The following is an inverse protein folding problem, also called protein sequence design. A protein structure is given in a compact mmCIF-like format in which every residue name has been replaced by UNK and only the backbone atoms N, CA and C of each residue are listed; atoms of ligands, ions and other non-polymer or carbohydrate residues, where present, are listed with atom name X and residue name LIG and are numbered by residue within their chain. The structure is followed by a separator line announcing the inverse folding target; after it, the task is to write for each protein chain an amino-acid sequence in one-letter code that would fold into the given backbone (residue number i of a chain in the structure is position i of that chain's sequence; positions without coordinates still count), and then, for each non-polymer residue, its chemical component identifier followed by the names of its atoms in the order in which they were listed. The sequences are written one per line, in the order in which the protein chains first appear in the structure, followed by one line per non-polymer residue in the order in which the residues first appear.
data_IF_137803642787
#
_entry.id   IF_137803642787
#
_cell.length_a   1.000
_cell.length_b   1.000
_cell.length_c   1.000
_cell.angle_alpha   90.00
_cell.angle_beta   90.00
_cell.angle_gamma   90.00
#
_symmetry.space_group_name_H-M   'P 1'
#
loop_
_entity.id
_entity.type
_entity.pdbx_description
1 polymer ?
#
# COMPACT_ATOMS: atom_id res chain seq x y z
N UNK A 1 38.95 14.63 35.96
CA UNK A 1 38.38 13.73 36.06
C UNK A 1 37.69 13.39 34.32
N UNK A 2 38.58 12.69 33.37
CA UNK A 2 38.27 11.71 32.39
C UNK A 2 36.98 11.13 32.05
N UNK A 3 36.21 11.42 31.76
CA UNK A 3 34.94 10.36 31.34
C UNK A 3 35.46 9.88 29.84
N UNK A 4 35.68 8.44 30.37
CA UNK A 4 35.79 7.62 28.95
C UNK A 4 34.73 7.01 28.57
N UNK A 5 34.50 7.61 27.13
CA UNK A 5 33.48 6.62 26.29
C UNK A 5 33.71 5.52 25.76
N UNK A 6 32.98 4.86 26.61
CA UNK A 6 33.21 3.09 25.59
C UNK A 6 32.49 2.95 24.19
N UNK A 7 33.38 3.05 23.23
CA UNK A 7 32.81 2.95 21.68
C UNK A 7 32.62 1.35 21.65
N UNK A 8 31.32 0.88 21.84
CA UNK A 8 31.11 -0.46 21.17
C UNK A 8 31.16 -0.79 20.02
N UNK A 9 32.25 -1.09 19.45
CA UNK A 9 31.60 -1.46 17.89
C UNK A 9 30.81 -2.31 17.95
N UNK A 10 30.43 -2.11 16.57
CA UNK A 10 29.71 -3.04 15.83
C UNK A 10 30.43 -3.91 14.63
N UNK A 11 30.53 -4.88 15.21
CA UNK A 11 31.46 -6.03 13.80
C UNK A 11 30.05 -5.97 13.14
N UNK A 12 30.22 -5.56 11.99
CA UNK A 12 29.53 -5.86 11.06
C UNK A 12 30.50 -6.67 9.82
N UNK A 13 29.66 -8.31 9.89
CA UNK A 13 31.12 -9.48 9.58
C UNK A 13 29.83 -9.10 8.33
N UNK A 14 30.76 -8.75 7.28
CA UNK A 14 30.17 -9.26 5.53
C UNK A 14 30.93 -10.55 5.18
N UNK A 15 29.54 -11.20 5.16
CA UNK A 15 29.78 -13.09 4.84
C UNK A 15 30.14 -12.77 3.07
N UNK A 16 31.45 -12.51 2.29
CA UNK A 16 31.74 -13.04 1.28
C UNK A 16 31.40 -14.24 0.76
N UNK A 17 30.20 -14.59 0.68
CA UNK A 17 29.87 -15.74 -0.40
C UNK A 17 30.13 -15.31 -1.63
N UNK A 18 30.92 -17.05 -2.10
CA UNK A 18 31.20 -16.95 -3.53
C UNK A 18 30.04 -16.79 -4.42
N UNK A 19 31.13 -15.94 -5.64
CA UNK A 19 30.01 -15.74 -7.25
C UNK A 19 29.34 -17.62 -7.71
N UNK A 20 28.59 -17.92 -7.40
CA UNK A 20 28.06 -18.66 -8.49
C UNK A 20 26.66 -18.08 -9.35
N UNK A 21 27.62 -18.00 -10.82
CA UNK A 21 26.56 -17.40 -11.45
C UNK A 21 25.49 -18.60 -10.91
N UNK A 22 24.47 -18.55 -10.58
CA UNK A 22 23.09 -19.53 -10.96
C UNK A 22 22.35 -18.47 -11.99
N UNK A 23 21.77 -18.90 -12.70
CA UNK A 23 20.54 -18.48 -13.33
C UNK A 23 19.27 -18.68 -12.51
N UNK A 24 18.98 -17.91 -11.14
CA UNK A 24 18.49 -17.80 -10.06
C UNK A 24 17.34 -17.13 -10.12
N UNK A 25 15.98 -17.51 -10.09
CA UNK A 25 14.97 -16.65 -9.75
C UNK A 25 15.08 -15.74 -8.56
N UNK A 26 15.02 -14.42 -9.17
CA UNK A 26 15.00 -13.41 -8.10
C UNK A 26 13.88 -13.88 -6.86
N UNK A 27 14.39 -14.14 -6.11
CA UNK A 27 13.63 -14.54 -5.12
C UNK A 27 13.39 -13.52 -3.92
N UNK A 28 12.47 -12.56 -4.07
CA UNK A 28 12.29 -11.51 -3.13
C UNK A 28 12.48 -11.96 -1.42
N UNK A 29 12.94 -11.25 -0.95
CA UNK A 29 13.45 -11.28 0.72
C UNK A 29 12.85 -10.43 1.70
N UNK A 30 12.99 -10.38 2.60
CA UNK A 30 12.76 -9.28 3.77
C UNK A 30 14.65 -8.75 3.72
N UNK A 31 14.66 -7.26 3.83
CA UNK A 31 15.89 -6.75 3.72
C UNK A 31 16.60 -6.31 4.73
N UNK A 32 15.19 -5.86 5.65
CA UNK A 32 15.45 -5.04 7.32
C UNK A 32 13.92 -5.04 7.81
N UNK A 33 14.09 -5.19 8.93
CA UNK A 33 12.69 -5.05 9.93
C UNK A 33 12.90 -3.71 11.32
N UNK A 34 12.33 -3.08 11.04
CA UNK A 34 12.67 -1.91 12.34
C UNK A 34 11.46 -1.45 12.99
N UNK A 35 11.13 -1.63 14.51
CA UNK A 35 10.27 -0.98 15.14
C UNK A 35 10.07 0.26 15.30
N UNK A 36 8.98 0.63 14.80
CA UNK A 36 8.55 2.56 14.82
C UNK A 36 6.66 2.51 15.15
N UNK A 37 6.29 3.47 15.50
CA UNK A 37 4.99 3.79 16.05
C UNK A 37 4.55 5.04 14.71
N UNK A 38 3.47 4.81 14.64
CA UNK A 38 2.63 5.18 13.08
C UNK A 38 1.39 5.57 13.60
N UNK A 39 0.80 6.27 12.92
CA UNK A 39 -0.67 6.60 12.96
C UNK A 39 -0.54 8.04 13.20
N UNK A 40 -1.86 8.46 13.08
CA UNK A 40 -1.87 10.73 13.26
C UNK A 40 -1.14 11.11 14.50
N UNK A 41 -0.81 10.35 15.76
CA UNK A 41 -0.47 10.67 17.19
C UNK A 41 0.73 9.64 17.00
N UNK A 42 1.45 8.83 16.41
CA UNK A 42 2.81 7.89 16.24
C UNK A 42 2.65 7.45 17.59
N UNK A 43 1.73 6.95 18.07
CA UNK A 43 1.45 5.93 19.20
C UNK A 43 1.05 4.66 19.31
N UNK A 44 0.91 3.88 17.57
CA UNK A 44 0.81 2.66 17.20
C UNK A 44 1.64 1.94 16.81
N UNK A 45 2.00 0.80 17.40
CA UNK A 45 3.14 0.19 17.23
C UNK A 45 3.48 -0.56 16.10
N UNK A 46 4.02 -0.56 15.17
CA UNK A 46 4.12 -1.33 14.12
C UNK A 46 5.68 -2.06 13.74
N UNK A 47 6.36 -2.13 12.67
CA UNK A 47 6.90 -3.31 12.44
C UNK A 47 7.56 -2.55 11.05
N UNK A 48 8.03 -1.93 10.34
CA UNK A 48 8.31 -1.84 9.00
C UNK A 48 9.34 -2.25 8.51
N UNK A 49 8.71 -3.22 7.52
CA UNK A 49 9.93 -4.16 6.52
C UNK A 49 10.21 -3.47 5.23
N UNK A 50 11.68 -3.61 4.96
CA UNK A 50 11.91 -3.52 3.17
C UNK A 50 12.53 -4.66 2.85
N UNK A 51 12.33 -4.81 1.63
CA UNK A 51 12.37 -6.36 0.52
C UNK A 51 13.94 -5.66 0.03
N UNK A 52 14.33 -6.53 -0.79
CA UNK A 52 15.26 -7.27 -1.73
C UNK A 52 14.59 -8.26 -3.03
N UNK A 53 14.99 -7.84 -4.11
CA UNK A 53 14.29 -9.03 -5.13
C UNK A 53 13.00 -8.46 -5.98
N UNK A 54 12.68 -7.27 -5.46
CA UNK A 54 11.06 -6.47 -6.09
C UNK A 54 11.38 -6.53 -7.31
N UNK A 55 10.42 -6.58 -8.54
CA UNK A 55 10.80 -6.44 -9.55
C UNK A 55 10.71 -5.11 -10.45
N UNK A 56 9.59 -4.28 -10.04
CA UNK A 56 10.03 -3.45 -10.60
C UNK A 56 11.05 -1.95 -10.09
N UNK A 57 12.06 -2.48 -8.98
CA UNK A 57 12.84 -1.38 -8.64
C UNK A 57 12.10 -0.35 -7.76
N UNK A 58 11.09 -0.63 -7.55
CA UNK A 58 10.62 0.30 -6.33
C UNK A 58 10.90 0.09 -4.82
N UNK A 59 11.23 0.83 -4.46
CA UNK A 59 11.21 0.90 -2.92
C UNK A 59 9.53 0.55 -1.73
N UNK A 60 9.32 -0.27 -1.83
CA UNK A 60 8.13 -0.81 -1.09
C UNK A 60 8.40 -1.48 0.08
N UNK A 61 7.32 -0.78 0.78
CA UNK A 61 7.56 -1.34 2.60
C UNK A 61 6.49 -1.95 2.75
N UNK A 62 6.35 -3.13 3.90
CA UNK A 62 5.40 -3.23 4.60
C UNK A 62 5.27 -2.67 5.90
N UNK A 63 4.53 -2.34 6.72
CA UNK A 63 3.86 -2.28 7.63
C UNK A 63 3.25 -3.61 8.07
N UNK A 64 3.46 -4.37 9.57
CA UNK A 64 3.41 -5.04 10.60
C UNK A 64 2.57 -5.12 11.65
N UNK A 65 1.67 -5.32 12.33
CA UNK A 65 0.99 -4.81 13.40
C UNK A 65 0.74 -6.52 13.97
N UNK A 66 1.80 -6.43 15.12
CA UNK A 66 1.67 -7.81 15.46
C UNK A 66 0.02 -7.79 16.41
N UNK A 67 -0.42 -8.82 16.74
CA UNK A 67 -1.42 -9.35 17.61
C UNK A 67 -0.50 -10.58 18.40
N UNK A 68 -1.19 -9.84 19.88
CA UNK A 68 -0.68 -10.41 21.12
C UNK A 68 -0.38 -11.76 21.18
N UNK A 69 -1.49 -12.39 20.79
CA UNK A 69 -1.57 -13.97 21.02
C UNK A 69 -2.20 -15.08 20.18
N UNK A 70 -2.00 -14.55 19.09
CA UNK A 70 -2.70 -15.84 18.34
C UNK A 70 -1.59 -16.25 16.53
N UNK A 71 -0.80 -17.10 17.46
CA UNK A 71 0.23 -17.91 15.49
C UNK A 71 -1.37 -18.63 14.92
N UNK A 72 -2.63 -18.79 15.09
CA UNK A 72 -3.28 -19.63 14.19
C UNK A 72 -4.16 -18.67 13.49
N UNK A 73 -4.20 -17.42 13.63
CA UNK A 73 -5.26 -16.29 12.49
C UNK A 73 -4.83 -15.64 11.84
N UNK A 74 -5.63 -16.24 10.12
CA UNK A 74 -5.71 -15.71 9.12
C UNK A 74 -4.92 -14.07 9.17
N UNK A 75 -4.21 -13.63 8.77
CA UNK A 75 -3.68 -12.28 9.09
C UNK A 75 -4.43 -11.54 8.22
N UNK A 76 -5.18 -10.25 8.25
CA UNK A 76 -5.49 -8.71 7.47
C UNK A 76 -4.48 -8.82 6.51
N UNK A 77 -4.35 -8.45 5.38
CA UNK A 77 -3.63 -7.91 4.68
C UNK A 77 -4.66 -6.78 3.89
N UNK A 78 -3.90 -5.99 3.77
CA UNK A 78 -4.22 -4.04 2.72
C UNK A 78 -2.79 -4.38 2.10
N UNK A 79 -3.37 -4.15 0.54
CA UNK A 79 -2.77 -3.53 -0.38
C UNK A 79 -3.11 -2.10 -0.49
N UNK A 80 -1.89 -1.45 -0.41
CA UNK A 80 -1.90 -0.24 -0.17
C UNK A 80 -1.39 0.92 -1.03
N UNK A 81 -1.59 1.19 -2.70
CA UNK A 81 -1.23 1.72 -3.92
C UNK A 81 -0.81 3.20 -3.25
N UNK A 82 0.63 3.82 -3.12
CA UNK A 82 0.87 5.36 -2.92
C UNK A 82 -0.21 6.28 -3.85
N UNK A 83 -0.43 7.17 -2.89
CA UNK A 83 -1.06 8.60 -3.37
C UNK A 83 -0.58 10.01 -2.24
N UNK A 84 0.69 10.49 -2.53
CA UNK A 84 1.16 11.47 -1.78
C UNK A 84 0.01 12.01 -1.30
N UNK A 85 -0.81 13.12 -2.75
CA UNK A 85 -1.22 14.54 -2.22
C UNK A 85 -2.40 13.62 -1.69
N UNK A 86 -2.70 12.45 -1.39
CA UNK A 86 -3.93 12.09 -0.18
C UNK A 86 -3.00 11.66 0.92
N UNK A 87 -2.77 10.70 0.99
CA UNK A 87 -1.62 10.30 2.02
C UNK A 87 -0.87 10.58 2.83
N UNK A 88 -0.15 11.93 2.55
CA UNK A 88 0.93 13.12 3.29
C UNK A 88 0.26 14.50 3.26
N UNK A 89 -0.50 14.82 2.21
CA UNK A 89 -0.97 15.93 2.09
C UNK A 89 -2.48 15.99 2.40
N UNK A 90 -3.34 15.15 2.78
CA UNK A 90 -4.71 15.08 3.15
C UNK A 90 -5.45 15.87 1.97
N UNK A 91 -5.38 15.94 0.85
CA UNK A 91 -5.86 16.22 -0.46
C UNK A 91 -7.46 15.79 -0.44
N UNK A 92 -8.39 17.09 -0.84
CA UNK A 92 -9.56 16.64 -1.05
C UNK A 92 -9.90 16.24 -2.21
N UNK A 93 -8.91 15.87 -2.84
CA UNK A 93 -9.28 15.66 -4.54
C UNK A 93 -9.09 13.82 -4.24
N UNK A 94 -9.07 13.08 -2.72
CA UNK A 94 -9.23 11.71 -3.26
C UNK A 94 -9.56 11.50 -1.16
N UNK A 95 -9.89 10.20 -1.38
CA UNK A 95 -10.21 9.39 -0.04
C UNK A 95 -8.68 8.21 0.37
N UNK A 96 -7.66 8.94 0.00
CA UNK A 96 -6.62 7.87 0.02
C UNK A 96 -6.02 8.20 1.42
N UNK A 97 -5.84 8.77 2.21
CA UNK A 97 -4.93 9.29 3.61
C UNK A 97 -6.40 8.81 4.44
N UNK A 98 -7.62 8.78 4.24
CA UNK A 98 -8.88 8.31 5.50
C UNK A 98 -8.67 6.86 5.08
N UNK A 99 -7.96 5.77 3.75
CA UNK A 99 -8.17 4.56 3.89
C UNK A 99 -7.08 4.37 4.40
N UNK A 100 -5.95 5.11 4.17
CA UNK A 100 -5.04 4.30 4.73
C UNK A 100 -5.14 4.28 6.67
N UNK A 101 -5.86 5.19 7.27
CA UNK A 101 -5.24 5.95 8.77
C UNK A 101 -6.80 4.51 9.01
N UNK A 102 -7.70 4.25 8.58
CA UNK A 102 -8.79 3.74 8.75
C UNK A 102 -8.14 1.82 8.84
N UNK A 103 -7.03 1.73 7.62
CA UNK A 103 -6.86 0.53 7.94
C UNK A 103 -5.31 0.02 9.17
N UNK A 104 -4.77 1.76 8.87
CA UNK A 104 -3.73 1.61 10.25
C UNK A 104 -4.65 1.49 11.78
N UNK A 105 -5.67 1.84 11.89
CA UNK A 105 -6.24 1.52 13.24
C UNK A 105 -7.02 0.30 13.28
N UNK A 106 -7.71 -0.05 12.07
CA UNK A 106 -8.04 -1.64 12.12
C UNK A 106 -6.70 -2.34 12.44
N UNK A 107 -5.22 -2.31 12.36
CA UNK A 107 -4.89 -2.98 12.28
C UNK A 107 -3.76 -3.07 13.50
N UNK A 108 -4.13 -2.13 14.07
CA UNK A 108 -3.73 -1.96 15.44
C UNK A 108 -4.55 -2.75 16.04
N UNK A 109 -5.89 -2.88 16.00
CA UNK A 109 -7.15 -3.53 16.75
C UNK A 109 -7.05 -4.92 16.85
N UNK A 110 -6.65 -5.59 15.80
CA UNK A 110 -6.66 -6.75 15.14
C UNK A 110 -5.23 -7.36 14.71
N UNK A 111 -4.32 -6.72 14.43
CA UNK A 111 -3.29 -7.24 14.15
C UNK A 111 -3.54 -7.46 12.35
N UNK A 112 -2.05 -7.38 11.65
CA UNK A 112 -2.36 -7.76 10.14
C UNK A 112 -1.04 -6.75 9.08
N UNK A 113 -1.12 -6.86 8.30
CA UNK A 113 -0.07 -6.38 7.27
C UNK A 113 -0.71 -5.35 5.96
N UNK A 114 -0.13 -3.94 6.60
CA UNK A 114 -0.07 -2.93 4.92
C UNK A 114 0.87 -3.23 4.33
N UNK A 115 0.43 -3.44 3.00
CA UNK A 115 1.80 -3.61 1.67
C UNK A 115 1.41 -1.54 1.36
N UNK A 116 2.41 -1.14 1.49
CA UNK A 116 2.36 0.26 0.92
C UNK A 116 3.44 0.06 -0.24
N UNK A 117 2.56 0.54 -1.87
CA UNK A 117 3.22 0.09 -3.10
C UNK A 117 3.87 1.21 -3.52
N UNK A 118 4.70 1.80 -3.87
CA UNK A 118 5.42 2.83 -4.23
C UNK A 118 4.47 2.84 -5.86
N UNK A 119 3.54 2.48 -6.14
CA UNK A 119 2.28 3.09 -7.59
C UNK A 119 1.61 4.24 -7.50
N UNK A 120 2.06 5.72 -7.50
CA UNK A 120 1.41 6.96 -7.62
C UNK A 120 0.87 7.08 -8.98
N UNK A 121 -0.33 7.25 -8.85
CA UNK A 121 -1.05 8.08 -9.96
C UNK A 121 -1.78 6.46 -10.50
N UNK A 122 -1.84 5.52 -9.80
CA UNK A 122 -2.01 4.18 -10.74
C UNK A 122 -1.23 3.50 -11.58
N UNK A 123 -0.17 3.88 -11.47
CA UNK A 123 1.21 3.80 -11.84
C UNK A 123 2.17 4.39 -12.81
N UNK A 124 1.43 5.41 -13.01
CA UNK A 124 1.80 6.64 -14.08
C UNK A 124 2.69 7.50 -13.71
N UNK A 125 3.00 7.56 -12.41
CA UNK A 125 3.63 8.58 -11.41
C UNK A 125 3.16 9.66 -10.99
N UNK A 126 4.21 10.23 -10.17
CA UNK A 126 3.51 11.76 -9.02
C UNK A 126 3.12 13.18 -10.47
N UNK A 127 4.45 13.13 -11.19
CA UNK A 127 4.13 14.19 -12.29
C UNK A 127 3.28 14.28 -13.22
N UNK A 128 3.01 13.03 -13.62
CA UNK A 128 1.95 12.42 -14.61
C UNK A 128 0.10 12.89 -14.02
N UNK A 129 0.81 12.55 -12.91
CA UNK A 129 -0.76 12.59 -12.16
C UNK A 129 -1.23 14.34 -11.86
N UNK A 130 -0.14 14.95 -11.82
CA UNK A 130 -0.60 16.54 -11.67
C UNK A 130 -0.63 16.64 -12.88
N UNK A 131 -0.75 16.54 -14.44
CA UNK A 131 -0.82 16.84 -15.27
C UNK A 131 -2.35 16.25 -15.20
N UNK A 132 -2.34 15.27 -15.20
CA UNK A 132 -3.74 14.76 -15.16
C UNK A 132 -4.95 15.76 -14.21
N UNK A 133 -4.24 16.38 -13.25
CA UNK A 133 -5.06 17.04 -12.31
C UNK A 133 -5.44 17.91 -12.80
N UNK A 134 -4.60 18.78 -13.97
CA UNK A 134 -4.68 20.55 -14.72
C UNK A 134 -5.79 19.99 -15.57
N UNK A 135 -6.12 19.15 -16.40
CA UNK A 135 -6.82 18.08 -17.24
C UNK A 135 -8.57 17.99 -16.78
N UNK A 136 -7.96 17.78 -15.28
CA UNK A 136 -9.39 17.17 -14.25
C UNK A 136 -10.19 18.50 -13.99
N UNK A 137 -9.10 19.63 -13.88
CA UNK A 137 -9.52 20.88 -13.29
C UNK A 137 -10.45 21.58 -14.67
N UNK A 138 -10.29 21.17 -15.48
CA UNK A 138 -10.53 21.87 -16.77
C UNK A 138 -12.15 20.95 -17.48
N UNK A 139 -12.47 19.72 -16.58
CA UNK A 139 -13.60 19.02 -16.92
C UNK A 139 -13.91 17.65 -17.14
N UNK A 140 -12.46 17.15 -17.32
CA UNK A 140 -11.99 15.85 -17.56
C UNK A 140 -12.41 14.54 -16.28
N UNK A 141 -13.11 13.58 -16.73
CA UNK A 141 -12.73 12.61 -15.79
C UNK A 141 -11.31 12.10 -15.31
N UNK A 142 -10.98 11.63 -14.22
CA UNK A 142 -9.49 10.50 -14.16
C UNK A 142 -9.20 9.75 -15.23
N UNK A 143 -10.15 9.15 -16.09
CA UNK A 143 -10.05 8.37 -17.15
C UNK A 143 -9.33 9.13 -18.13
N UNK A 144 -10.32 10.14 -18.99
CA UNK A 144 -10.15 10.87 -19.80
C UNK A 144 -9.02 11.74 -19.94
N UNK A 145 -8.52 11.93 -18.64
CA UNK A 145 -7.07 12.80 -18.45
C UNK A 145 -5.87 12.09 -18.86
N UNK A 146 -6.29 10.72 -18.46
CA UNK A 146 -4.88 9.56 -18.03
C UNK A 146 -4.86 9.22 -19.66
N UNK A 147 -5.96 9.17 -20.30
CA UNK A 147 -6.00 8.86 -21.78
C UNK A 147 -5.93 10.15 -22.62
N UNK A 148 -5.90 11.03 -22.44
CA UNK A 148 -5.49 12.49 -23.24
C UNK A 148 -3.82 12.20 -22.98
N UNK A 149 -3.15 11.75 -21.95
CA UNK A 149 -1.86 12.33 -21.74
C UNK A 149 -1.15 10.69 -22.19
N UNK A 150 -1.86 9.57 -22.71
CA UNK A 150 -1.64 8.76 -23.52
C UNK A 150 -1.00 7.24 -22.98
N UNK A 151 -1.71 7.33 -21.04
CA UNK A 151 -1.57 6.50 -20.66
C UNK A 151 -2.85 5.46 -20.40
N UNK A 152 -2.98 4.09 -20.29
CA UNK A 152 -3.71 3.73 -20.07
C UNK A 152 -4.58 4.07 -18.62
N UNK A 153 -5.81 2.82 -18.43
CA UNK A 153 -6.87 3.44 -17.43
C UNK A 153 -5.94 2.98 -15.59
N UNK A 154 -5.40 1.60 -15.70
CA UNK A 154 -4.64 1.21 -14.79
C UNK A 154 -3.49 0.75 -15.34
N UNK A 155 -2.01 0.91 -14.81
CA UNK A 155 -0.70 0.19 -14.86
C UNK A 155 -0.19 -0.45 -14.15
N UNK A 156 -0.80 -0.57 -12.66
CA UNK A 156 -0.85 -1.19 -11.89
C UNK A 156 -0.43 -2.51 -11.91
N UNK A 157 0.81 -2.99 -11.66
CA UNK A 157 1.08 -4.55 -11.32
C UNK A 157 0.78 -4.90 -10.12
N UNK A 158 0.87 -5.85 -9.46
CA UNK A 158 0.45 -6.43 -8.14
C UNK A 158 1.59 -7.61 -7.65
N UNK A 159 2.38 -8.17 -8.59
CA UNK A 159 3.03 -8.79 -8.40
C UNK A 159 4.00 -9.12 -7.85
N UNK A 160 4.81 -7.68 -7.44
CA UNK A 160 5.39 -6.94 -6.27
C UNK A 160 4.87 -7.56 -4.83
N UNK A 161 3.93 -6.97 -4.53
CA UNK A 161 2.88 -7.17 -3.34
C UNK A 161 2.95 -9.09 -3.17
N UNK A 162 2.79 -9.77 -4.02
CA UNK A 162 2.85 -11.21 -4.24
C UNK A 162 3.95 -11.62 -3.56
N UNK A 163 5.28 -10.98 -3.99
CA UNK A 163 6.49 -11.30 -3.48
C UNK A 163 6.82 -10.67 -2.21
N UNK A 164 6.24 -9.66 -2.07
CA UNK A 164 6.38 -9.15 -0.34
C UNK A 164 5.41 -10.31 0.59
N UNK A 165 4.35 -10.66 -0.15
CA UNK A 165 3.42 -11.65 0.75
C UNK A 165 4.62 -13.04 1.11
N UNK A 166 5.21 -13.36 0.18
CA UNK A 166 6.19 -14.90 0.03
C UNK A 166 7.03 -15.12 1.06
N UNK A 167 7.84 -13.37 0.44
CA UNK A 167 8.74 -12.91 1.47
C UNK A 167 8.12 -12.73 3.03
N UNK A 168 7.56 -12.60 3.45
CA UNK A 168 6.69 -12.77 4.72
C UNK A 168 6.11 -13.93 5.41
N UNK A 169 6.44 -15.18 4.37
CA UNK A 169 5.58 -16.19 4.37
C UNK A 169 4.10 -16.37 4.85
N UNK A 170 3.50 -15.55 4.37
CA UNK A 170 1.98 -15.41 3.96
C UNK A 170 1.30 -15.82 2.74
N UNK A 171 1.02 -16.92 3.26
CA UNK A 171 0.68 -17.94 1.96
C UNK A 171 -1.28 -18.24 2.05
N UNK A 172 -1.78 -17.52 3.13
CA UNK A 172 -3.42 -17.64 3.45
C UNK A 172 -3.53 -16.19 3.93
N UNK A 173 -4.67 -15.47 3.35
CA UNK A 173 -4.86 -14.33 3.91
C UNK A 173 -6.24 -13.65 4.44
N UNK A 174 -6.54 -12.68 4.77
CA UNK A 174 -8.37 -11.85 4.48
C UNK A 174 -7.26 -10.98 3.56
N UNK A 175 -8.29 -10.60 2.46
CA UNK A 175 -8.00 -9.37 1.97
C UNK A 175 -8.87 -8.22 2.46
N UNK A 176 -7.94 -6.97 2.58
CA UNK A 176 -9.13 -5.88 2.49
C UNK A 176 -9.11 -5.27 1.54
N UNK A 177 -9.71 -4.77 0.44
CA UNK A 177 -9.75 -4.05 -0.77
C UNK A 177 -11.23 -3.92 -1.15
N UNK A 178 -11.55 -2.99 -2.02
CA UNK A 178 -12.48 -2.60 -2.75
C UNK A 178 -12.43 -3.26 -4.36
N UNK A 179 -10.94 -3.32 -4.45
CA UNK A 179 -10.54 -3.35 -6.22
C UNK A 179 -10.34 -4.84 -6.48
N UNK A 180 -10.72 -5.38 -7.53
CA UNK A 180 -11.38 -6.91 -7.93
C UNK A 180 -10.28 -7.12 -8.29
N UNK A 181 -9.43 -6.62 -8.88
CA UNK A 181 -7.82 -6.55 -9.54
C UNK A 181 -7.01 -7.14 -8.76
N UNK A 182 -6.83 -6.70 -7.44
CA UNK A 182 -5.98 -7.17 -6.33
C UNK A 182 -6.12 -8.52 -5.78
N UNK A 183 -7.47 -8.16 -5.44
CA UNK A 183 -8.53 -9.78 -5.22
C UNK A 183 -7.41 -11.30 -6.23
N UNK A 184 -7.90 -10.73 -7.86
CA UNK A 184 -7.58 -11.37 -8.92
C UNK A 184 -6.20 -11.76 -8.82
N UNK A 185 -5.06 -10.71 -8.45
CA UNK A 185 -3.60 -10.70 -8.18
C UNK A 185 -3.01 -11.78 -7.30
N UNK A 186 -3.64 -11.97 -6.05
CA UNK A 186 -3.61 -12.36 -5.19
C UNK A 186 -3.98 -14.27 -5.53
N UNK A 187 -4.97 -14.88 -5.60
CA UNK A 187 -5.49 -15.54 -6.21
C UNK A 187 -4.77 -16.19 -6.96
N UNK A 188 -4.16 -15.69 -8.46
CA UNK A 188 -3.57 -16.10 -9.92
C UNK A 188 -2.33 -16.91 -9.14
N UNK A 189 -1.86 -15.65 -8.03
CA UNK A 189 -0.24 -16.42 -7.93
C UNK A 189 -0.42 -17.44 -6.79
N UNK A 190 -1.57 -18.15 -6.12
CA UNK A 190 -1.51 -19.48 -5.59
C UNK A 190 -1.94 -18.57 -4.11
N UNK A 191 -1.83 -17.52 -3.56
CA UNK A 191 -2.25 -17.63 -2.32
C UNK A 191 -3.74 -17.33 -2.51
N UNK A 192 -3.79 -18.23 -0.89
CA UNK A 192 -5.26 -18.40 -0.21
C UNK A 192 -5.87 -17.07 -0.15
N UNK A 193 -7.12 -16.97 -0.42
CA UNK A 193 -8.06 -15.66 0.32
C UNK A 193 -8.87 -16.38 0.57
N UNK A 194 -8.97 -16.15 2.25
CA UNK A 194 -10.17 -16.65 3.36
C UNK A 194 -11.21 -15.94 3.14
N UNK A 195 -11.42 -14.79 3.25
CA UNK A 195 -12.45 -13.65 3.07
C UNK A 195 -11.80 -12.31 2.53
N UNK A 196 -13.11 -11.41 1.82
CA UNK A 196 -12.95 -10.05 1.63
C UNK A 196 -13.18 -8.91 2.16
N UNK A 197 -12.57 -8.08 2.60
CA UNK A 197 -13.15 -7.40 3.63
C UNK A 197 -13.13 -5.50 3.30
N UNK A 198 -14.61 -5.41 2.87
CA UNK A 198 -14.48 -3.37 2.27
C UNK A 198 -13.65 -2.68 3.08
N UNK A 199 -13.73 -1.14 2.32
CA UNK A 199 -13.39 -0.62 2.92
C UNK A 199 -14.13 0.69 2.58
N UNK A 200 -14.42 1.39 3.48
CA UNK A 200 -15.60 2.59 3.64
C UNK A 200 -14.45 3.99 2.53
N UNK A 201 -15.62 4.52 1.57
CA UNK A 201 -15.38 5.90 0.86
C UNK A 201 -15.92 6.46 1.50
N UNK A 202 -14.81 7.39 1.69
CA UNK A 202 -15.27 8.66 2.58
C UNK A 202 -15.27 9.86 1.74
N UNK A 203 -16.28 10.70 1.57
CA UNK A 203 -16.76 11.78 0.97
C UNK A 203 -15.87 12.68 1.80
N UNK A 204 -15.11 13.47 0.59
CA UNK A 204 -14.59 15.50 1.05
C UNK A 204 -15.36 16.17 0.64
N UNK A 205 -15.60 17.07 1.67
CA UNK A 205 -15.99 18.58 0.75
C UNK A 205 -14.70 19.68 0.93
N UNK A 206 -14.87 19.98 -0.38
CA UNK A 206 -14.20 21.38 -0.82
C UNK A 206 -14.37 22.13 -1.75
N UNK A 207 -13.31 22.39 -2.30
CA UNK A 207 -13.76 23.82 -3.67
C UNK A 207 -13.39 22.30 -4.69
N UNK A 208 -12.72 21.49 -4.72
CA UNK A 208 -12.56 19.87 -5.45
C UNK A 208 -12.77 18.90 -4.54
N UNK A 209 -13.77 18.70 -4.32
CA UNK A 209 -14.04 16.99 -4.12
C UNK A 209 -13.96 16.22 -4.18
N UNK A 210 -14.00 14.82 -3.55
CA UNK A 210 -13.17 13.63 -4.16
C UNK A 210 -14.64 12.92 -4.75
N UNK A 211 -16.09 13.60 -4.96
CA UNK A 211 -17.59 12.83 -5.31
C UNK A 211 -17.19 12.24 -6.47
N UNK A 212 -16.46 12.83 -7.46
CA UNK A 212 -16.50 12.54 -8.94
C UNK A 212 -15.72 11.49 -9.10
N UNK A 213 -14.69 11.20 -8.52
CA UNK A 213 -13.49 10.40 -8.31
C UNK A 213 -14.29 9.08 -7.61
N UNK A 214 -14.90 8.81 -6.57
CA UNK A 214 -14.98 8.29 -6.26
C UNK A 214 -16.58 7.43 -7.07
N UNK A 215 -17.36 8.27 -7.54
CA UNK A 215 -18.19 7.89 -8.61
C UNK A 215 -17.88 6.80 -9.98
N UNK A 216 -16.54 7.84 -10.54
CA UNK A 216 -15.67 7.50 -11.28
C UNK A 216 -14.98 5.68 -11.34
N UNK A 217 -14.64 5.49 -9.95
CA UNK A 217 -14.00 4.38 -9.66
C UNK A 217 -15.45 3.26 -9.48
N UNK A 218 -16.21 3.73 -8.74
CA UNK A 218 -17.21 2.29 -9.70
C UNK A 218 -17.96 2.17 -10.49
N UNK A 219 -17.79 3.29 -11.50
CA UNK A 219 -18.75 3.28 -13.18
C UNK A 219 -17.27 2.62 -14.25
N UNK A 220 -16.36 3.02 -14.01
CA UNK A 220 -15.05 2.49 -14.31
C UNK A 220 -14.24 1.06 -14.22
N UNK A 221 -13.97 1.98 -13.03
CA UNK A 221 -12.56 0.49 -12.12
C UNK A 221 -13.61 -0.80 -11.15
N UNK A 222 -14.63 -0.77 -11.55
CA UNK A 222 -15.47 -1.87 -11.26
C UNK A 222 -15.57 -2.69 -9.80
N UNK A 223 -15.21 -0.99 -9.15
CA UNK A 223 -14.70 -1.30 -7.19
C UNK A 223 -16.37 -1.70 -6.65
N UNK A 224 -16.61 -2.35 -5.77
CA UNK A 224 -17.28 -2.78 -4.92
C UNK A 224 -17.57 -2.05 -3.94
N UNK A 225 -18.12 -0.07 -4.00
CA UNK A 225 -18.34 0.43 -2.97
C UNK A 225 -19.64 0.43 -3.18
N UNK A 226 -20.34 1.18 -2.23
CA UNK A 226 -21.88 1.37 -1.93
C UNK A 226 -22.00 2.82 -1.51
N UNK A 227 -22.10 3.44 -2.53
CA UNK A 227 -22.67 4.78 -2.41
C UNK A 227 -23.37 5.05 -1.21
N UNK A 228 -24.13 4.28 -1.47
CA UNK A 228 -25.66 4.77 0.09
C UNK A 228 -25.07 4.35 1.37
N UNK A 229 -23.67 4.11 1.77
CA UNK A 229 -23.13 3.81 3.01
C UNK A 229 -21.66 4.67 2.90
N UNK A 230 -21.70 5.45 1.93
CA UNK A 230 -20.61 6.84 2.16
C UNK A 230 -21.13 7.66 3.27
N UNK A 231 -20.42 7.59 4.24
CA UNK A 231 -19.91 8.61 5.75
C UNK A 231 -19.64 10.10 4.87
N UNK A 232 -20.74 11.12 5.01
CA UNK A 232 -21.03 12.32 5.47
C UNK A 232 -19.54 13.40 6.37
N UNK A 233 -18.83 13.89 5.54
CA UNK A 233 -18.26 14.65 6.54
C UNK A 233 -18.90 15.23 7.75
N UNK A 234 -18.73 15.33 8.48
CA UNK A 234 -18.84 15.81 9.90
C UNK A 234 -18.15 17.27 10.39
#
# INVERSE_FOLDING_TARGET
MLHSYNLQAVVITFAVSHLFFNFGFVVAQVRARVQLNVGKNSDIPAEIVSFSGLKDGQEHVALVFNQADSEQDVPLIRMHSECLTGDVFHSSRCDCGEQLNECIEMMHQQGGILLYLRQEGRGIGLYNKIDAYVLQSQGMNTYEANNHLGFADDLRDFSDAVLMLEALGQKHVKLMTNNPNKLKALRDAGIEVDSVVGTHAHIKAGVVGNRAYLETKIKHGSHMLDIKKIKKPE
#
